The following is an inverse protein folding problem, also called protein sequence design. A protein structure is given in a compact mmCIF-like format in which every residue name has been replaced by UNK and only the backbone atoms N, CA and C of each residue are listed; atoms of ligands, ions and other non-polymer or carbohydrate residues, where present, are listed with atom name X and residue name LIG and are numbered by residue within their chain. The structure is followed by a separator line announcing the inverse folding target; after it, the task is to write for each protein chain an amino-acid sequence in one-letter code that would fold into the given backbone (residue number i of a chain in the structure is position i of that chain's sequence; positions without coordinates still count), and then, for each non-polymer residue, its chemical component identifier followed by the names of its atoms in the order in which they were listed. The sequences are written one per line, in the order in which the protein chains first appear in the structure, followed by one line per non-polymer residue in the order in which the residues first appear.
data_IF_938708477349
#
_entry.id   IF_938708477349
#
_cell.length_a   1.000
_cell.length_b   1.000
_cell.length_c   1.000
_cell.angle_alpha   90.00
_cell.angle_beta   90.00
_cell.angle_gamma   90.00
#
_symmetry.space_group_name_H-M   'P 1'
#
loop_
_entity.id
_entity.type
_entity.pdbx_description
1 polymer ?
#
# COMPACT_ATOMS: atom_id res chain seq x y z
N UNK A 1 3.44 -19.31 26.51
CA UNK A 1 2.10 -18.46 27.11
C UNK A 1 1.76 -17.97 25.48
N UNK A 2 0.87 -17.26 25.13
CA UNK A 2 0.57 -16.78 24.35
C UNK A 2 0.99 -14.98 24.96
N UNK A 3 1.35 -14.11 24.27
CA UNK A 3 1.58 -12.99 24.38
C UNK A 3 0.60 -12.35 24.34
N UNK A 4 0.50 -11.12 25.02
CA UNK A 4 -0.87 -10.47 25.31
C UNK A 4 -1.01 -9.43 24.15
N UNK A 5 -2.20 -9.59 23.48
CA UNK A 5 -2.41 -8.78 21.87
C UNK A 5 -3.33 -7.55 22.50
N UNK A 6 -3.80 -7.10 24.20
CA UNK A 6 -4.26 -5.91 24.45
C UNK A 6 -3.69 -4.33 23.80
N UNK A 7 -2.18 -4.90 23.99
CA UNK A 7 -1.53 -3.61 23.18
C UNK A 7 -2.23 -2.81 21.63
N UNK A 8 -2.32 -4.09 20.88
CA UNK A 8 -2.98 -3.92 19.58
C UNK A 8 -4.47 -4.09 19.10
N UNK A 9 -5.34 -3.82 20.51
CA UNK A 9 -6.33 -3.61 20.24
C UNK A 9 -7.17 -2.30 20.69
N UNK A 10 -5.91 -1.46 21.32
CA UNK A 10 -6.11 0.00 21.50
C UNK A 10 -6.01 0.60 20.17
N UNK A 11 -7.06 1.73 20.40
CA UNK A 11 -7.32 2.80 19.64
C UNK A 11 -5.84 3.54 19.11
N UNK A 12 -6.21 3.80 17.72
CA UNK A 12 -5.30 4.56 16.81
C UNK A 12 -5.89 5.88 16.20
N UNK A 13 -5.02 6.78 16.26
CA UNK A 13 -5.53 8.24 15.54
C UNK A 13 -4.74 8.81 15.01
N UNK A 14 -4.83 9.26 13.73
CA UNK A 14 -4.09 10.13 13.29
C UNK A 14 -4.85 11.24 12.25
N UNK A 15 -5.06 12.54 11.90
CA UNK A 15 -5.77 13.44 11.55
C UNK A 15 -7.17 12.91 11.53
N UNK A 16 -8.02 12.51 10.93
CA UNK A 16 -9.51 12.38 10.88
C UNK A 16 -9.60 10.79 10.66
N UNK A 17 -8.74 10.33 10.65
CA UNK A 17 -8.42 8.46 11.27
C UNK A 17 -8.43 8.30 12.34
N UNK A 18 -9.95 7.63 12.56
CA UNK A 18 -9.89 6.89 13.95
C UNK A 18 -9.85 5.17 13.71
N UNK A 19 -9.11 4.95 14.26
CA UNK A 19 -9.01 3.23 14.06
C UNK A 19 -9.23 2.02 15.27
N UNK A 20 -10.18 1.34 15.27
CA UNK A 20 -10.48 1.04 16.92
C UNK A 20 -9.34 0.04 17.20
N UNK A 21 -8.57 -0.66 16.34
CA UNK A 21 -6.95 -1.53 16.82
C UNK A 21 -6.05 -0.93 16.07
N UNK A 22 -5.07 -1.84 16.04
CA UNK A 22 -4.36 -1.68 15.08
C UNK A 22 -3.89 -2.17 14.07
N UNK A 23 -4.58 -3.28 13.60
CA UNK A 23 -4.68 -3.92 12.63
C UNK A 23 -5.59 -4.01 11.51
N UNK A 24 -4.67 -3.84 10.13
CA UNK A 24 -4.83 -3.20 8.98
C UNK A 24 -4.46 -4.21 7.80
N UNK A 25 -5.89 -4.32 6.95
CA UNK A 25 -5.33 -4.98 5.57
C UNK A 25 -4.64 -4.20 4.41
N UNK A 26 -3.52 -5.10 4.40
CA UNK A 26 -2.69 -4.58 3.03
C UNK A 26 -2.90 -4.37 1.73
N UNK A 27 -2.58 -3.84 0.83
CA UNK A 27 -3.34 -3.75 -0.15
C UNK A 27 -2.95 -5.11 -1.29
N UNK A 28 -3.87 -5.62 -2.02
CA UNK A 28 -3.79 -7.19 -1.95
C UNK A 28 -4.96 -7.32 -3.52
N UNK A 29 -4.15 -6.97 -4.97
CA UNK A 29 -4.52 -6.94 -6.30
C UNK A 29 -6.09 -8.42 -6.37
N UNK A 30 -7.27 -8.08 -6.88
CA UNK A 30 -8.00 -9.43 -6.90
C UNK A 30 -8.17 -9.66 -8.02
N UNK A 31 -8.31 -8.52 -9.15
CA UNK A 31 -8.56 -8.63 -10.80
C UNK A 31 -10.19 -8.58 -10.63
N UNK A 32 -11.21 -8.73 -9.97
CA UNK A 32 -12.68 -8.83 -9.88
C UNK A 32 -13.48 -7.48 -9.74
N UNK A 33 -12.62 -6.55 -10.75
CA UNK A 33 -13.66 -5.35 -11.30
C UNK A 33 -13.30 -4.78 -12.87
N UNK A 34 -14.46 -5.92 -13.52
CA UNK A 34 -14.22 -5.66 -14.97
C UNK A 34 -15.47 -4.35 -15.47
N UNK A 35 -14.17 -4.05 -16.63
CA UNK A 35 -14.00 -2.44 -17.02
C UNK A 35 -14.02 -1.83 -15.92
N UNK A 36 -12.97 -1.77 -14.79
CA UNK A 36 -12.63 -1.20 -13.92
C UNK A 36 -13.65 -0.65 -12.58
N UNK A 37 -14.87 -1.64 -12.94
CA UNK A 37 -16.20 -1.37 -11.61
C UNK A 37 -16.17 -2.10 -10.65
N UNK A 38 -15.80 -1.98 -9.22
CA UNK A 38 -15.98 -3.36 -8.06
C UNK A 38 -17.45 -3.37 -7.97
N UNK A 39 -18.08 -4.35 -8.23
CA UNK A 39 -19.37 -4.92 -7.97
C UNK A 39 -19.26 -5.22 -6.61
N UNK A 40 -20.99 -5.84 -6.43
CA UNK A 40 -21.41 -6.44 -5.58
C UNK A 40 -20.06 -7.37 -4.50
N UNK A 41 -19.73 -8.27 -5.09
CA UNK A 41 -18.56 -9.12 -4.93
C UNK A 41 -17.52 -9.05 -3.92
N UNK A 42 -16.92 -7.36 -4.82
CA UNK A 42 -15.95 -6.79 -3.82
C UNK A 42 -16.44 -5.84 -3.14
N UNK A 43 -17.51 -5.39 -2.65
CA UNK A 43 -18.11 -4.83 -1.41
C UNK A 43 -17.99 -5.92 -0.18
N UNK A 44 -18.49 -6.95 -1.10
CA UNK A 44 -18.79 -8.05 -0.21
C UNK A 44 -17.58 -8.37 0.85
N UNK A 45 -16.73 -8.70 -0.33
CA UNK A 45 -15.36 -9.01 0.19
C UNK A 45 -14.55 -7.49 1.27
N UNK A 46 -14.73 -7.14 1.09
CA UNK A 46 -13.99 -5.45 2.11
C UNK A 46 -14.96 -5.81 3.16
N UNK A 47 -16.30 -5.91 2.71
CA UNK A 47 -17.40 -5.67 4.35
C UNK A 47 -17.19 -6.98 5.41
N UNK A 48 -16.17 -8.23 4.96
CA UNK A 48 -16.17 -9.40 5.75
C UNK A 48 -15.04 -9.15 6.51
N UNK A 49 -14.18 -8.16 6.19
CA UNK A 49 -12.88 -7.97 6.72
C UNK A 49 -13.11 -6.75 8.01
N UNK A 50 -14.07 -6.00 7.57
CA UNK A 50 -14.38 -4.82 8.15
C UNK A 50 -14.99 -5.86 9.84
N UNK A 51 -16.14 -6.73 9.36
CA UNK A 51 -17.00 -7.56 10.19
C UNK A 51 -15.93 -8.39 10.99
N UNK A 52 -15.01 -8.47 10.69
CA UNK A 52 -13.37 -9.34 11.14
C UNK A 52 -12.83 -8.49 12.07
N UNK A 53 -12.67 -7.88 12.63
CA UNK A 53 -12.57 -6.51 13.03
C UNK A 53 -11.24 -5.88 12.63
N UNK A 54 -10.77 -5.55 11.42
CA UNK A 54 -9.89 -5.13 10.90
C UNK A 54 -9.88 -3.49 10.59
N UNK A 55 -9.10 -2.83 11.42
CA UNK A 55 -9.90 -1.74 11.59
C UNK A 55 -9.77 -0.69 10.40
N UNK A 56 -8.67 -0.55 9.56
CA UNK A 56 -8.08 -0.43 8.58
C UNK A 56 -8.13 -1.13 7.36
N UNK A 57 -8.94 -0.77 6.19
CA UNK A 57 -8.69 -1.65 5.11
C UNK A 57 -7.83 -0.69 4.22
N UNK A 58 -6.86 -1.03 3.41
CA UNK A 58 -5.87 -0.33 1.85
C UNK A 58 -6.20 -1.72 0.56
N UNK A 59 -7.56 -0.69 0.35
CA UNK A 59 -7.36 -1.85 -1.05
C UNK A 59 -6.83 -2.36 -1.88
N UNK A 60 -6.74 -2.99 -3.14
CA UNK A 60 -5.85 -2.96 -4.03
C UNK A 60 -5.76 -2.33 -4.53
N UNK A 61 -4.30 -2.25 -5.50
CA UNK A 61 -4.38 -1.03 -6.84
C UNK A 61 -5.39 -0.74 -7.30
N UNK A 62 -5.86 0.70 -7.33
CA UNK A 62 -6.74 0.88 -8.15
C UNK A 62 -6.56 2.28 -8.90
N UNK A 63 -6.24 1.97 -10.44
CA UNK A 63 -6.48 2.59 -11.17
C UNK A 63 -6.24 4.41 -11.36
N UNK A 64 -5.20 5.07 -11.24
CA UNK A 64 -5.45 6.51 -11.57
C UNK A 64 -6.68 7.30 -12.85
N UNK A 65 -7.19 8.28 -12.80
CA UNK A 65 -7.71 9.26 -14.10
C UNK A 65 -6.94 9.10 -15.00
N UNK A 66 -5.92 8.25 -15.67
CA UNK A 66 -5.31 8.44 -16.66
C UNK A 66 -5.04 7.25 -17.34
N UNK A 67 -5.07 7.21 -18.93
CA UNK A 67 -5.06 6.11 -19.72
C UNK A 67 -3.97 4.99 -19.56
N UNK A 68 -2.65 5.44 -19.13
CA UNK A 68 -1.83 4.70 -18.94
C UNK A 68 -1.15 4.14 -17.81
N UNK A 69 -2.39 4.53 -17.11
CA UNK A 69 -2.06 3.96 -15.37
C UNK A 69 -1.77 2.35 -14.86
N UNK A 70 -3.07 1.52 -16.06
CA UNK A 70 -3.09 0.33 -16.05
C UNK A 70 -3.04 -0.34 -16.89
N UNK A 71 -3.21 -2.02 -16.71
CA UNK A 71 -2.88 -2.76 -17.90
C UNK A 71 -2.52 -4.20 -17.65
N UNK A 72 -1.90 -4.90 -18.23
CA UNK A 72 -1.69 -6.15 -17.65
C UNK A 72 -0.12 -6.23 -17.63
N UNK A 73 0.62 -6.80 -16.05
CA UNK A 73 2.01 -6.60 -15.99
C UNK A 73 2.73 -8.28 -15.53
N UNK A 74 3.03 -7.61 -14.87
CA UNK A 74 3.83 -8.91 -14.16
C UNK A 74 3.78 -10.00 -13.20
N UNK A 75 2.13 -9.73 -13.07
CA UNK A 75 1.60 -10.86 -12.37
C UNK A 75 0.44 -10.87 -13.03
N UNK A 76 0.41 -10.35 -14.75
CA UNK A 76 -0.96 -10.65 -15.78
C UNK A 76 -2.25 -9.70 -15.13
N UNK A 77 -2.26 -8.95 -14.28
CA UNK A 77 -2.92 -8.19 -13.61
C UNK A 77 -4.49 -7.95 -14.78
N UNK A 78 -5.34 -7.85 -14.52
CA UNK A 78 -7.03 -7.21 -15.48
C UNK A 78 -7.46 -7.10 -14.63
N UNK A 79 -9.15 -6.43 -14.85
CA UNK A 79 -9.92 -6.16 -14.43
C UNK A 79 -9.64 -5.59 -13.08
N UNK A 80 -8.78 -5.05 -12.90
CA UNK A 80 -8.13 -3.67 -12.11
C UNK A 80 -9.33 -2.64 -12.26
N UNK A 81 -9.67 -2.18 -10.73
CA UNK A 81 -10.78 -0.80 -10.89
C UNK A 81 -9.84 0.30 -10.73
N UNK A 82 -10.70 0.66 -11.24
CA UNK A 82 -10.31 2.51 -11.31
C UNK A 82 -11.37 3.78 -10.52
N UNK A 83 -10.35 4.76 -10.07
CA UNK A 83 -10.87 5.81 -9.52
C UNK A 83 -11.28 6.98 -10.15
N UNK A 84 -12.25 6.93 -10.97
CA UNK A 84 -12.94 7.64 -12.23
C UNK A 84 -14.00 7.02 -12.96
N UNK A 85 -14.85 8.02 -13.54
CA UNK A 85 -15.81 7.55 -14.63
C UNK A 85 -17.35 6.89 -13.20
N UNK A 86 -18.50 7.61 -13.65
CA UNK A 86 -19.67 7.66 -13.12
C UNK A 86 -19.56 6.00 -12.57
N UNK A 87 -19.41 5.17 -13.29
CA UNK A 87 -19.59 3.38 -12.99
C UNK A 87 -19.14 3.35 -11.92
N UNK A 88 -17.51 3.34 -12.03
CA UNK A 88 -16.45 3.01 -11.07
C UNK A 88 -16.90 3.67 -9.77
N UNK A 89 -17.12 4.93 -9.71
CA UNK A 89 -17.20 5.78 -8.64
C UNK A 89 -18.67 5.56 -7.80
N UNK A 90 -19.80 5.07 -8.50
CA UNK A 90 -20.60 4.78 -7.88
C UNK A 90 -20.39 3.05 -7.36
N UNK A 91 -19.50 2.31 -7.79
CA UNK A 91 -19.39 0.94 -7.13
C UNK A 91 -18.64 1.14 -6.06
N UNK A 92 -17.30 2.05 -6.07
CA UNK A 92 -16.69 2.02 -4.87
C UNK A 92 -17.62 2.98 -3.67
N UNK A 93 -18.67 4.28 -3.96
CA UNK A 93 -19.78 4.58 -2.97
C UNK A 93 -20.05 3.31 -2.34
N UNK A 94 -20.66 1.76 -3.16
CA UNK A 94 -21.11 0.62 -2.65
C UNK A 94 -20.03 0.34 -1.70
N UNK A 95 -19.26 -0.13 -1.97
CA UNK A 95 -17.72 -0.45 -1.04
C UNK A 95 -17.77 0.27 0.21
N UNK A 96 -17.44 1.31 -0.18
CA UNK A 96 -17.48 2.46 1.18
C UNK A 96 -18.48 2.13 1.97
N UNK A 97 -19.45 2.46 2.03
CA UNK A 97 -20.87 2.53 2.56
C UNK A 97 -20.57 0.94 3.14
N UNK A 98 -20.89 -0.21 2.45
CA UNK A 98 -20.71 -1.13 3.03
C UNK A 98 -19.82 -1.46 4.39
N UNK A 99 -18.19 -0.84 4.06
CA UNK A 99 -17.38 -0.99 5.03
C UNK A 99 -17.59 -0.02 6.18
N UNK A 100 -17.89 0.72 6.16
CA UNK A 100 -18.46 1.95 7.12
C UNK A 100 -19.66 1.11 8.10
N UNK A 101 -20.53 0.70 7.25
CA UNK A 101 -21.59 0.26 8.10
C UNK A 101 -21.76 -1.12 8.84
N UNK A 102 -20.44 -1.60 8.47
CA UNK A 102 -19.79 -3.03 9.31
C UNK A 102 -18.58 -2.27 10.46
N UNK A 103 -18.30 -0.81 10.65
CA UNK A 103 -17.47 -0.30 11.67
C UNK A 103 -15.96 -0.48 10.92
N UNK A 104 -15.77 -0.43 10.25
CA UNK A 104 -14.60 -0.79 9.23
C UNK A 104 -14.16 0.78 8.22
N UNK A 105 -12.60 1.23 8.39
CA UNK A 105 -12.39 2.53 7.65
C UNK A 105 -11.60 1.79 6.24
N UNK A 106 -11.93 2.78 5.23
CA UNK A 106 -11.09 2.39 3.90
C UNK A 106 -10.41 2.99 3.45
N UNK A 107 -9.71 2.93 2.38
CA UNK A 107 -8.64 4.06 1.74
C UNK A 107 -8.06 3.35 0.68
N UNK A 108 -8.36 3.89 -0.67
CA UNK A 108 -7.55 3.42 -1.88
C UNK A 108 -6.15 3.29 -2.07
N UNK A 109 -5.71 2.65 -2.13
CA UNK A 109 -4.40 2.70 -2.87
C UNK A 109 -4.28 3.41 -4.25
N UNK A 110 -4.25 4.63 -4.99
CA UNK A 110 -3.88 4.93 -5.80
C UNK A 110 -2.60 4.64 -6.87
N UNK A 111 -2.75 3.75 -7.34
CA UNK A 111 -1.80 3.22 -8.57
C UNK A 111 -1.72 3.22 -10.17
N UNK A 112 -0.09 3.22 -10.31
CA UNK A 112 0.20 3.44 -11.75
C UNK A 112 1.13 2.75 -12.29
N UNK A 113 1.08 1.45 -12.65
CA UNK A 113 2.16 0.68 -12.82
C UNK A 113 3.41 1.40 -13.41
N UNK A 114 3.18 1.72 -14.36
CA UNK A 114 4.61 2.59 -14.88
C UNK A 114 5.26 1.67 -15.56
N UNK A 115 6.29 1.44 -15.39
CA UNK A 115 7.19 0.86 -17.19
C UNK A 115 7.09 -0.59 -16.93
N UNK A 116 6.36 -0.91 -16.35
CA UNK A 116 5.64 -2.49 -15.86
C UNK A 116 4.27 -3.07 -16.57
N UNK A 117 3.85 -1.68 -16.76
CA UNK A 117 2.40 -1.79 -17.36
C UNK A 117 3.14 -2.29 -19.39
N UNK A 118 2.39 -3.26 -19.93
CA UNK A 118 2.61 -3.96 -20.92
C UNK A 118 1.69 -2.75 -21.78
N UNK A 119 2.33 -2.32 -22.87
CA UNK A 119 1.83 -1.62 -24.44
C UNK A 119 0.61 -2.34 -24.92
N UNK A 120 -0.48 -2.16 -25.29
CA UNK A 120 -1.29 -3.12 -26.48
C UNK A 120 -1.78 -3.71 -25.56
N UNK A 121 -2.21 -3.58 -24.44
CA UNK A 121 -3.16 -4.81 -23.47
C UNK A 121 -4.39 -3.47 -22.83
N UNK A 122 -5.79 -4.16 -22.88
CA UNK A 122 -6.63 -3.12 -22.27
C UNK A 122 -6.20 -2.47 -20.45
N UNK A 123 -7.11 -1.69 -20.50
CA UNK A 123 -8.09 -1.01 -21.05
C UNK A 123 -8.06 -0.14 -21.91
N UNK A 124 -6.71 0.08 -22.20
CA UNK A 124 -6.44 1.76 -23.52
C UNK A 124 -4.84 0.88 -23.92
N UNK A 125 -5.26 -0.29 -24.96
CA UNK A 125 -4.12 -0.59 -25.72
C UNK A 125 -3.26 0.39 -26.31
N UNK A 126 -3.20 1.93 -26.66
CA UNK A 126 -2.81 2.59 -27.23
C UNK A 126 -1.93 3.42 -26.46
N UNK A 127 -2.47 3.61 -25.16
CA UNK A 127 -1.88 4.26 -24.05
C UNK A 127 0.20 3.69 -23.84
N UNK A 128 1.04 4.74 -24.09
CA UNK A 128 2.30 4.35 -23.35
C UNK A 128 2.48 3.81 -22.28
N UNK A 129 3.42 3.30 -22.04
CA UNK A 129 3.71 2.73 -20.31
C UNK A 129 4.86 3.99 -20.33
N UNK A 130 4.77 4.73 -18.96
CA UNK A 130 5.56 5.81 -18.23
C UNK A 130 6.77 5.26 -17.27
N UNK A 131 7.61 5.59 -18.00
CA UNK A 131 9.12 5.05 -17.15
C UNK A 131 9.75 6.76 -16.78
N UNK A 132 10.35 6.90 -15.91
CA UNK A 132 11.27 8.17 -15.46
C UNK A 132 11.80 8.73 -16.53
N UNK A 133 12.59 7.90 -17.11
CA UNK A 133 13.18 8.31 -18.19
C UNK A 133 12.98 8.70 -19.78
N UNK A 134 11.70 8.77 -19.82
CA UNK A 134 11.36 8.96 -21.16
C UNK A 134 10.41 9.89 -20.97
N UNK A 135 9.57 10.29 -20.18
CA UNK A 135 8.47 11.02 -19.58
C UNK A 135 9.17 12.69 -19.55
N UNK A 136 8.25 13.36 -20.63
CA UNK A 136 8.62 14.97 -20.41
C UNK A 136 8.04 15.99 -19.53
N UNK A 137 8.02 16.74 -18.85
CA UNK A 137 8.30 17.73 -17.88
C UNK A 137 6.13 17.96 -17.65
N UNK A 138 5.36 17.66 -19.09
CA UNK A 138 3.97 17.98 -19.37
C UNK A 138 3.62 16.73 -18.67
N UNK A 139 4.00 15.42 -19.20
CA UNK A 139 3.26 14.01 -18.84
C UNK A 139 3.59 13.79 -17.40
N UNK A 140 4.67 14.31 -16.66
CA UNK A 140 5.14 14.16 -15.25
C UNK A 140 3.52 14.93 -14.45
N UNK A 141 3.55 16.44 -15.02
CA UNK A 141 1.90 17.39 -14.56
C UNK A 141 1.13 15.99 -14.87
N UNK A 142 0.60 15.90 -15.81
CA UNK A 142 -0.30 15.54 -16.06
C UNK A 142 -0.47 14.02 -15.53
N UNK A 143 -0.49 13.72 -15.10
CA UNK A 143 0.20 12.07 -14.51
C UNK A 143 -0.03 12.75 -12.69
N UNK A 144 0.81 13.79 -12.50
CA UNK A 144 0.42 14.37 -11.12
C UNK A 144 -0.88 14.75 -10.77
N UNK A 145 -1.79 15.77 -11.62
CA UNK A 145 -3.24 15.87 -12.03
C UNK A 145 -3.90 14.79 -12.39
N UNK A 146 -3.75 13.29 -12.40
CA UNK A 146 -4.16 12.49 -12.82
C UNK A 146 -4.41 11.47 -11.06
N UNK A 147 -3.43 11.96 -10.29
CA UNK A 147 -3.46 11.22 -8.74
C UNK A 147 -4.54 12.05 -8.29
N UNK A 148 -4.55 13.46 -8.25
CA UNK A 148 -4.90 14.77 -7.50
C UNK A 148 -6.41 14.25 -8.09
N UNK A 149 -6.70 14.53 -8.97
CA UNK A 149 -8.32 14.62 -9.76
C UNK A 149 -8.64 12.80 -9.05
N UNK A 150 -8.36 11.56 -8.88
CA UNK A 150 -8.45 10.46 -8.28
C UNK A 150 -8.82 10.38 -6.58
N UNK A 151 -7.45 11.20 -5.91
CA UNK A 151 -7.83 11.62 -4.76
C UNK A 151 -9.16 12.47 -4.20
N UNK A 152 -9.64 13.70 -5.28
CA UNK A 152 -10.33 14.33 -5.03
C UNK A 152 -11.99 13.30 -5.10
N UNK A 153 -11.42 12.51 -5.78
CA UNK A 153 -12.95 11.37 -6.43
C UNK A 153 -13.20 10.60 -5.04
N UNK A 154 -11.62 10.14 -4.45
CA UNK A 154 -11.90 8.93 -3.27
C UNK A 154 -12.28 9.50 -2.43
N UNK A 155 -11.76 10.96 -1.55
CA UNK A 155 -12.75 12.09 -0.72
C UNK A 155 -14.38 11.83 -1.17
N UNK A 156 -14.42 12.06 -2.49
CA UNK A 156 -15.92 12.72 -2.67
C UNK A 156 -16.63 11.43 -2.82
N UNK A 157 -16.32 10.18 -3.06
CA UNK A 157 -16.70 8.52 -2.76
C UNK A 157 -17.10 8.69 -1.03
N UNK A 158 -16.49 9.17 -0.14
CA UNK A 158 -16.24 8.95 1.12
C UNK A 158 -15.28 8.42 1.89
N UNK A 159 -14.18 7.68 0.64
CA UNK A 159 -13.16 7.29 1.51
C UNK A 159 -12.54 8.00 2.74
N UNK A 160 -11.91 7.48 3.84
CA UNK A 160 -11.41 7.71 5.25
C UNK A 160 -9.38 8.59 4.69
N UNK A 161 -9.42 8.24 3.63
CA UNK A 161 -8.02 9.03 3.32
C UNK A 161 -7.67 8.61 1.63
N UNK A 162 -6.12 8.41 1.44
CA UNK A 162 -5.43 7.92 -0.01
C UNK A 162 -4.45 7.24 0.96
N UNK A 163 -4.37 5.73 0.35
CA UNK A 163 -2.56 5.55 0.07
C UNK A 163 -1.88 5.86 -1.54
N UNK A 164 -1.05 6.14 -1.36
CA UNK A 164 0.43 6.28 -2.54
C UNK A 164 0.71 4.93 -2.77
N UNK A 165 1.18 4.26 -3.91
CA UNK A 165 1.45 2.96 -4.22
C UNK A 165 3.10 3.48 -4.46
N UNK A 166 3.65 3.64 -3.24
CA UNK A 166 5.67 4.12 -3.67
C UNK A 166 6.27 3.31 -3.76
N UNK A 167 5.80 2.27 -3.68
CA UNK A 167 6.56 1.03 -3.21
C UNK A 167 6.74 -0.56 -4.89
N UNK A 168 7.39 -1.27 -4.70
CA UNK A 168 7.58 -2.30 -5.11
C UNK A 168 7.97 -2.19 -7.38
N UNK A 169 8.51 -1.12 -7.62
CA UNK A 169 9.09 -0.21 -8.97
C UNK A 169 7.72 -0.38 -9.48
N UNK A 170 6.63 0.42 -9.16
CA UNK A 170 5.85 0.95 -10.20
C UNK A 170 6.08 2.51 -10.33
N UNK A 171 5.14 3.32 -10.81
CA UNK A 171 5.48 4.71 -11.39
C UNK A 171 6.42 5.24 -10.14
N UNK A 172 5.84 5.83 -9.13
CA UNK A 172 6.41 6.40 -8.25
C UNK A 172 7.75 6.14 -7.13
N UNK A 173 7.52 5.14 -7.29
CA UNK A 173 8.75 3.90 -7.06
C UNK A 173 10.13 4.10 -7.69
N UNK A 174 9.44 4.10 -9.16
CA UNK A 174 10.58 4.16 -10.16
C UNK A 174 11.54 5.21 -10.66
N UNK A 175 10.82 6.78 -9.84
CA UNK A 175 11.33 7.97 -9.55
C UNK A 175 12.15 7.71 -8.60
N UNK A 176 12.02 7.17 -7.40
CA UNK A 176 12.44 7.30 -6.03
C UNK A 176 14.29 6.72 -6.25
N UNK A 177 13.69 5.33 -7.61
CA UNK A 177 15.30 4.09 -7.56
C UNK A 177 16.24 4.67 -8.72
N UNK A 178 17.69 4.79 -7.98
CA UNK A 178 18.36 4.88 -9.39
C UNK A 178 18.73 4.34 -10.22
N UNK A 179 18.63 2.91 -10.43
CA UNK A 179 18.69 2.39 -11.60
C UNK A 179 17.47 2.20 -11.96
N UNK A 180 16.37 2.71 -11.94
CA UNK A 180 15.17 2.81 -13.25
C UNK A 180 15.16 4.68 -13.46
N UNK A 181 15.76 5.34 -12.50
CA UNK A 181 15.79 6.75 -12.76
C UNK A 181 17.09 7.36 -13.02
N UNK A 182 17.26 7.68 -14.52
CA UNK A 182 18.71 7.65 -14.73
C UNK A 182 18.65 9.45 -15.56
N UNK A 183 17.36 10.36 -15.68
CA UNK A 183 17.63 11.72 -15.59
C UNK A 183 18.36 12.43 -14.85
N UNK A 184 18.95 13.35 -15.87
CA UNK A 184 20.40 14.71 -15.02
C UNK A 184 19.17 15.57 -14.81
N UNK A 185 18.09 15.87 -14.77
CA UNK A 185 17.39 17.18 -14.49
C UNK A 185 16.87 17.32 -12.99
N UNK A 186 15.91 18.06 -13.15
CA UNK A 186 15.06 18.21 -11.89
C UNK A 186 13.98 16.94 -11.34
N UNK A 187 13.99 16.17 -11.94
CA UNK A 187 13.22 14.68 -11.71
C UNK A 187 14.04 13.41 -11.34
N UNK A 188 15.05 13.31 -11.55
CA UNK A 188 16.41 12.92 -11.61
C UNK A 188 18.38 12.82 -11.07
N UNK A 189 19.03 12.38 -11.12
CA UNK A 189 20.26 12.11 -10.27
C UNK A 189 20.34 11.48 -9.04
N UNK A 190 20.51 12.74 -8.27
CA UNK A 190 20.61 12.75 -6.74
C UNK A 190 19.32 12.00 -6.00
N UNK A 191 19.37 12.25 -4.74
CA UNK A 191 18.14 11.45 -3.99
C UNK A 191 16.84 12.42 -4.06
N UNK A 192 17.42 13.47 -3.62
CA UNK A 192 16.00 14.92 -3.48
C UNK A 192 15.91 14.73 -4.86
N UNK A 193 16.33 15.05 -5.90
CA UNK A 193 16.21 15.28 -7.07
C UNK A 193 14.91 14.20 -7.73
N UNK A 194 15.26 12.94 -7.38
CA UNK A 194 14.92 11.67 -7.47
C UNK A 194 13.35 11.28 -6.41
N UNK A 195 13.31 12.04 -5.50
CA UNK A 195 12.25 11.95 -4.47
C UNK A 195 11.20 13.12 -4.80
N UNK A 196 11.94 14.11 -6.22
CA UNK A 196 10.85 15.33 -6.43
C UNK A 196 9.41 14.94 -6.51
N UNK A 197 9.27 13.91 -7.70
CA UNK A 197 8.21 13.48 -7.78
C UNK A 197 6.92 12.81 -6.90
N UNK A 198 7.46 12.36 -6.05
CA UNK A 198 6.56 12.20 -4.76
C UNK A 198 6.35 13.00 -3.92
N UNK A 199 7.30 13.74 -3.82
CA UNK A 199 6.57 14.90 -2.50
C UNK A 199 5.93 16.50 -3.47
N UNK A 200 6.06 16.57 -5.17
CA UNK A 200 5.24 17.42 -5.62
C UNK A 200 3.60 16.30 -5.86
N UNK A 201 3.56 15.36 -6.09
CA UNK A 201 2.28 14.34 -5.84
C UNK A 201 1.41 14.62 -4.65
N UNK A 202 2.28 14.23 -3.49
CA UNK A 202 1.86 14.59 -2.24
C UNK A 202 1.16 15.74 -1.68
N UNK A 203 2.22 16.90 -2.35
CA UNK A 203 1.97 18.35 -2.20
C UNK A 203 0.26 18.79 -2.59
N UNK A 204 0.54 18.29 -4.29
CA UNK A 204 -0.54 18.59 -4.91
C UNK A 204 -2.01 17.67 -4.27
N UNK A 205 -1.76 16.72 -3.51
CA UNK A 205 -3.07 15.98 -3.10
C UNK A 205 -3.83 16.25 -2.06
N UNK A 206 -2.44 17.21 -1.20
CA UNK A 206 -2.79 17.97 -0.23
C UNK A 206 -3.74 19.44 -0.37
N UNK A 207 -2.94 19.94 -1.35
CA UNK A 207 -3.71 21.05 -1.56
C UNK A 207 -5.68 20.42 -1.94
N UNK A 208 -5.76 19.40 -2.67
CA UNK A 208 -7.01 19.04 -2.81
C UNK A 208 -7.91 18.58 -1.85
N UNK A 209 -7.55 17.82 -0.97
CA UNK A 209 -8.05 16.57 -0.09
C UNK A 209 -8.14 17.36 1.21
N UNK A 210 -7.14 18.90 1.15
CA UNK A 210 -7.16 19.28 2.59
C UNK A 210 -6.40 18.94 3.81
N UNK A 211 -5.88 19.48 5.08
CA UNK A 211 -4.97 19.28 5.85
C UNK A 211 -5.07 17.94 6.85
N UNK A 212 -7.35 17.52 7.02
CA UNK A 212 -7.20 16.22 8.03
C UNK A 212 -7.46 15.13 7.48
N UNK A 213 -7.57 15.09 6.08
CA UNK A 213 -7.85 14.26 5.24
C UNK A 213 -6.53 12.94 4.78
N UNK A 214 -6.16 11.56 5.83
CA UNK A 214 -4.99 11.29 5.78
C UNK A 214 -4.48 10.94 4.29
N UNK A 215 -3.00 11.23 4.11
CA UNK A 215 -2.12 10.60 2.97
C UNK A 215 -1.51 9.84 3.32
N UNK A 216 -1.64 8.34 3.11
CA UNK A 216 -0.70 7.36 3.56
C UNK A 216 0.60 7.20 2.45
N UNK A 217 1.69 6.79 2.18
CA UNK A 217 2.74 6.37 1.02
C UNK A 217 3.68 5.52 1.62
N UNK A 218 3.00 4.01 0.52
CA UNK A 218 3.67 2.98 0.38
C UNK A 218 5.04 2.66 0.27
N UNK A 219 5.98 2.47 0.69
CA UNK A 219 7.48 2.81 0.27
C UNK A 219 8.27 0.84 0.53
N UNK A 220 9.08 0.73 -0.06
CA UNK A 220 9.80 -0.54 0.03
C UNK A 220 11.20 -0.65 -0.77
N UNK A 221 12.18 -0.88 0.32
CA UNK A 221 13.61 -0.72 -0.35
C UNK A 221 13.89 -1.97 -1.26
N UNK A 222 12.82 -2.79 -1.66
CA UNK A 222 13.21 -4.03 -2.79
C UNK A 222 12.10 -3.86 -3.86
N UNK A 223 12.32 -4.40 -5.11
CA UNK A 223 10.96 -4.09 -5.97
C UNK A 223 10.96 -5.45 -6.73
N UNK A 224 9.91 -5.65 -7.34
CA UNK A 224 9.24 -7.03 -7.85
C UNK A 224 10.02 -7.46 -9.17
N UNK A 225 10.96 -6.70 -9.23
CA UNK A 225 11.83 -6.51 -10.70
C UNK A 225 13.30 -7.24 -10.39
N UNK A 226 13.34 -6.50 -8.80
CA UNK A 226 14.87 -7.27 -8.27
C UNK A 226 14.61 -6.93 -6.88
N UNK A 227 14.61 -7.54 -6.16
CA UNK A 227 14.12 -7.91 -4.78
C UNK A 227 15.45 -7.79 -3.86
N UNK A 228 16.85 -7.68 -4.64
CA UNK A 228 17.85 -7.12 -3.67
C UNK A 228 18.29 -5.51 -4.03
N UNK A 229 17.65 -4.63 -4.85
CA UNK A 229 17.41 -3.37 -4.91
C UNK A 229 16.83 -2.83 -3.43
N UNK A 230 17.69 -1.74 -3.13
CA UNK A 230 17.33 -0.37 -2.45
C UNK A 230 17.17 0.18 -2.82
N UNK A 231 16.17 1.47 -1.84
CA UNK A 231 16.26 3.26 -2.58
C UNK A 231 17.39 3.81 -1.31
N UNK A 232 17.84 3.62 -0.37
CA UNK A 232 18.97 4.24 0.67
C UNK A 232 19.50 2.76 0.97
N UNK A 233 20.86 2.60 0.56
CA UNK A 233 22.19 1.99 1.25
C UNK A 233 22.30 2.28 2.46
N UNK A 234 21.96 3.40 3.43
CA UNK A 234 22.15 3.83 4.46
C UNK A 234 20.99 4.72 5.46
N UNK A 235 20.89 4.79 6.98
CA UNK A 235 20.03 5.62 7.13
C UNK A 235 20.23 7.36 7.15
N UNK A 236 21.06 7.49 6.42
CA UNK A 236 21.30 8.78 6.10
C UNK A 236 20.82 8.88 4.68
N UNK A 237 20.94 8.21 3.92
CA UNK A 237 20.24 8.36 2.70
C UNK A 237 18.74 8.09 2.47
N UNK A 238 18.35 7.51 3.42
CA UNK A 238 16.87 6.96 3.83
C UNK A 238 16.25 8.19 4.60
N UNK A 239 16.61 8.93 5.32
CA UNK A 239 16.29 10.23 5.76
C UNK A 239 16.19 11.68 4.53
N UNK A 240 16.98 11.59 3.67
CA UNK A 240 16.54 12.55 2.61
C UNK A 240 15.46 12.04 1.89
N UNK A 241 14.82 10.83 1.60
CA UNK A 241 13.20 10.49 1.18
C UNK A 241 12.03 10.56 1.95
N UNK A 242 12.49 10.12 3.32
CA UNK A 242 11.45 10.04 3.99
C UNK A 242 11.04 11.19 4.83
N UNK A 243 12.00 12.12 5.27
CA UNK A 243 11.83 13.42 5.48
C UNK A 243 10.94 14.48 4.53
N UNK A 244 12.01 14.24 3.30
CA UNK A 244 10.79 15.22 2.18
C UNK A 244 9.85 14.52 1.77
N UNK A 245 9.13 13.56 2.18
CA UNK A 245 7.55 13.04 2.53
C UNK A 245 6.93 13.38 3.09
N UNK A 246 7.60 13.02 4.26
CA UNK A 246 7.09 13.50 5.37
C UNK A 246 6.63 15.33 5.73
N UNK A 247 7.57 16.40 5.12
CA UNK A 247 7.31 17.52 4.73
C UNK A 247 6.62 17.78 3.72
N UNK A 248 6.11 17.37 3.01
CA UNK A 248 5.31 17.56 1.23
C UNK A 248 4.20 17.02 2.28
N UNK A 249 3.96 16.42 3.39
CA UNK A 249 1.98 16.33 4.15
C UNK A 249 2.12 14.90 3.83
N UNK A 250 3.04 13.37 3.89
CA UNK A 250 2.53 12.29 4.27
C UNK A 250 2.24 12.25 5.74
N UNK A 251 1.19 11.88 6.08
CA UNK A 251 0.93 11.26 7.73
C UNK A 251 1.40 10.09 8.05
N UNK A 252 1.21 9.06 7.43
CA UNK A 252 1.26 7.33 7.94
C UNK A 252 2.45 6.94 6.47
N UNK A 253 3.42 6.23 6.95
CA UNK A 253 3.90 5.59 5.75
C UNK A 253 3.91 3.80 6.45
N UNK A 254 3.37 3.11 4.93
CA UNK A 254 3.17 1.71 4.62
C UNK A 254 4.27 1.28 4.40
N UNK A 255 4.83 0.56 5.35
CA UNK A 255 6.46 0.05 5.00
C UNK A 255 6.69 -1.44 4.34
N UNK A 256 6.39 -1.34 3.28
CA UNK A 256 6.39 -2.94 2.74
C UNK A 256 8.04 -3.43 2.70
N UNK A 257 7.77 -4.85 3.61
CA UNK A 257 8.76 -5.62 3.65
C UNK A 257 8.57 -6.92 3.40
N UNK A 258 9.20 -7.63 2.81
CA UNK A 258 9.56 -9.63 2.35
C UNK A 258 8.96 -9.88 4.35
N UNK A 259 9.76 -9.61 5.23
CA UNK A 259 9.63 -10.05 6.47
C UNK A 259 9.93 -9.20 7.09
N UNK A 260 9.21 -9.08 8.34
CA UNK A 260 8.87 -7.65 9.23
C UNK A 260 10.29 -7.92 10.36
N UNK A 261 10.69 -8.53 10.88
CA UNK A 261 11.54 -8.74 11.64
C UNK A 261 13.04 -8.87 11.07
N UNK A 262 13.06 -8.44 9.73
CA UNK A 262 14.48 -8.77 9.33
C UNK A 262 15.55 -6.97 9.27
N UNK A 263 16.52 -6.82 9.62
CA UNK A 263 17.07 -5.66 9.89
C UNK A 263 17.11 -4.55 8.32
N UNK A 264 16.95 -3.37 8.56
CA UNK A 264 17.09 -3.11 7.12
C UNK A 264 18.10 -2.79 6.80
N UNK A 265 18.95 -2.70 8.01
CA UNK A 265 20.71 -2.01 7.71
C UNK A 265 21.88 -3.02 8.75
N UNK A 266 22.68 -2.88 7.60
CA UNK A 266 24.27 -3.78 8.85
C UNK A 266 24.29 -3.26 10.44
N UNK A 267 24.44 -4.00 11.27
CA UNK A 267 24.77 -3.73 12.61
C UNK A 267 23.43 -2.64 13.18
N UNK A 268 22.73 -3.14 13.12
CA UNK A 268 20.89 -3.19 14.12
C UNK A 268 20.25 -3.93 13.77
N UNK A 269 19.65 -4.28 15.21
CA UNK A 269 18.52 -5.08 15.28
C UNK A 269 17.00 -4.25 14.18
N UNK A 270 17.08 -3.05 13.90
CA UNK A 270 15.88 -2.51 13.81
C UNK A 270 15.46 -2.45 12.31
N UNK A 271 14.16 -2.89 11.79
CA UNK A 271 13.66 -3.00 10.82
C UNK A 271 13.56 -1.80 10.27
N UNK A 272 12.58 -2.05 8.79
CA UNK A 272 13.11 -0.82 7.98
C UNK A 272 11.77 0.16 8.98
N UNK A 273 10.45 0.02 9.35
CA UNK A 273 9.37 0.46 10.03
C UNK A 273 10.12 1.45 10.96
N UNK A 274 10.67 0.74 11.59
CA UNK A 274 11.15 1.39 12.99
C UNK A 274 12.41 2.63 12.53
N UNK A 275 13.28 2.44 11.33
CA UNK A 275 13.92 3.46 10.75
C UNK A 275 13.28 4.71 9.92
N UNK A 276 12.12 4.64 9.70
CA UNK A 276 11.41 5.18 9.29
C UNK A 276 10.48 6.24 9.68
N UNK A 277 9.97 5.69 11.21
CA UNK A 277 9.37 6.40 12.23
C UNK A 277 10.48 7.00 12.39
N UNK A 278 11.78 6.47 13.18
CA UNK A 278 12.53 7.84 13.89
C UNK A 278 13.15 8.60 12.88
N UNK A 279 13.30 8.50 11.72
CA UNK A 279 13.73 9.84 10.40
C UNK A 279 12.88 10.28 9.83
N UNK A 280 11.43 10.18 10.18
CA UNK A 280 10.46 11.10 9.72
C UNK A 280 9.31 11.64 10.79
N UNK A 281 9.60 11.11 11.57
CA UNK A 281 8.63 11.82 13.02
C UNK A 281 7.29 10.77 12.83
N UNK A 282 6.46 10.53 11.38
CA UNK A 282 5.49 9.94 11.19
C UNK A 282 5.14 8.46 11.82
N UNK A 283 3.90 8.31 12.11
CA UNK A 283 3.22 6.75 12.60
C UNK A 283 3.86 6.00 11.24
N UNK A 284 4.21 4.00 11.46
CA UNK A 284 3.89 3.72 10.35
C UNK A 284 3.63 2.54 10.83
N UNK A 285 2.99 1.78 9.69
CA UNK A 285 2.70 0.28 9.72
C UNK A 285 3.69 -0.42 9.21
N UNK A 286 4.01 -1.94 9.85
CA UNK A 286 4.62 -2.97 9.40
C UNK A 286 4.18 -3.66 8.62
N UNK A 287 4.31 -4.72 7.82
CA UNK A 287 4.17 -5.73 6.76
C UNK A 287 5.18 -6.73 6.38
N UNK A 288 4.59 -7.72 6.34
CA UNK A 288 5.80 -9.03 5.38
C UNK A 288 5.54 -10.38 6.85
N UNK A 289 5.19 -11.50 6.32
CA UNK A 289 5.81 -12.74 7.16
C UNK A 289 4.84 -12.55 8.17
N UNK A 290 3.90 -11.92 8.55
CA UNK A 290 2.75 -11.90 9.62
C UNK A 290 1.88 -13.32 9.41
N UNK A 291 1.72 -14.19 10.46
CA UNK A 291 1.15 -15.79 10.41
C UNK A 291 1.79 -16.31 9.40
N UNK A 292 2.90 -16.41 8.82
CA UNK A 292 3.28 -17.20 7.66
C UNK A 292 4.98 -17.18 8.03
N UNK A 293 5.75 -18.37 7.94
CA UNK A 293 6.89 -18.86 7.66
C UNK A 293 7.74 -18.50 6.66
N UNK A 294 6.96 -17.84 5.44
CA UNK A 294 7.30 -17.84 4.11
C UNK A 294 7.14 -16.33 3.78
N UNK A 295 8.29 -15.65 2.73
CA UNK A 295 7.83 -14.42 2.38
C UNK A 295 6.74 -14.35 1.23
N UNK A 296 6.22 -13.49 0.14
CA UNK A 296 5.57 -13.92 -0.62
C UNK A 296 6.06 -14.70 -2.07
N UNK A 297 7.37 -13.99 -2.30
CA UNK A 297 7.84 -14.74 -3.50
C UNK A 297 7.70 -16.21 -3.18
N UNK A 298 8.59 -16.80 -2.06
CA UNK A 298 8.83 -18.09 -2.06
C UNK A 298 7.17 -18.88 -1.72
N UNK A 299 5.89 -17.99 -1.44
CA UNK A 299 5.02 -19.15 -1.47
C UNK A 299 4.39 -19.29 -2.54
N UNK A 300 5.08 -18.47 -3.81
CA UNK A 300 4.41 -19.05 -5.03
C UNK A 300 4.89 -20.48 -5.71
N UNK A 301 6.11 -20.71 -5.05
CA UNK A 301 6.92 -21.82 -5.51
C UNK A 301 6.74 -23.10 -4.59
N UNK A 302 6.57 -22.66 -3.28
CA UNK A 302 6.40 -23.57 -2.25
C UNK A 302 5.24 -23.59 -1.34
N UNK A 303 4.65 -24.91 -0.44
CA UNK A 303 3.66 -24.68 0.36
C UNK A 303 4.27 -23.48 1.31
N UNK A 304 3.37 -22.71 2.42
CA UNK A 304 3.36 -22.05 3.21
C UNK A 304 3.33 -22.45 4.32
N UNK A 305 3.80 -22.35 5.54
CA UNK A 305 3.02 -22.80 6.83
C UNK A 305 2.49 -21.62 7.61
N UNK A 306 0.90 -21.52 8.21
CA UNK A 306 0.84 -20.93 9.25
C UNK A 306 1.34 -20.96 10.18
N UNK A 307 2.26 -19.56 10.67
CA UNK A 307 3.50 -20.04 12.12
C UNK A 307 1.92 -18.95 13.52
N UNK A 308 2.38 -18.67 14.06
CA UNK A 308 2.10 -17.85 15.33
C UNK A 308 3.73 -17.27 15.92
N UNK A 309 4.32 -15.87 14.95
CA UNK A 309 5.01 -14.84 14.98
C UNK A 309 4.36 -13.94 15.88
N UNK A 310 3.26 -13.68 16.68
CA UNK A 310 2.73 -12.45 17.17
C UNK A 310 3.63 -11.94 18.28
N UNK A 311 4.08 -12.78 18.81
CA UNK A 311 4.97 -12.32 20.13
C UNK A 311 5.91 -11.36 19.76
N UNK A 312 6.48 -11.75 18.79
CA UNK A 312 7.54 -10.59 17.92
C UNK A 312 6.55 -9.47 17.67
N UNK A 313 5.80 -9.57 16.95
CA UNK A 313 5.01 -8.36 16.82
C UNK A 313 4.99 -7.58 17.98
N UNK A 314 3.90 -8.01 18.92
CA UNK A 314 3.85 -7.42 20.37
C UNK A 314 5.35 -6.68 20.63
N UNK A 315 6.19 -7.71 20.76
CA UNK A 315 7.79 -7.26 21.56
C UNK A 315 7.76 -6.04 20.87
N UNK A 316 8.21 -6.16 19.18
CA UNK A 316 8.48 -4.80 18.32
C UNK A 316 7.67 -3.65 18.95
N UNK A 317 5.99 -4.23 18.55
CA UNK A 317 5.44 -2.69 19.21
C UNK A 317 4.91 -2.35 20.07
N UNK A 318 5.46 -3.08 21.06
CA UNK A 318 5.77 -2.06 22.50
C UNK A 318 7.08 -1.27 22.88
N UNK A 319 7.87 -2.24 21.46
CA UNK A 319 9.57 -1.40 21.54
C UNK A 319 9.46 0.11 20.62
N UNK A 320 8.22 0.19 20.23
CA UNK A 320 8.01 1.59 19.10
C UNK A 320 8.40 1.22 18.18
N UNK A 321 8.80 0.60 17.55
CA UNK A 321 9.35 0.20 15.53
C UNK A 321 8.18 0.75 15.45
N UNK A 322 7.04 0.80 15.57
CA UNK A 322 5.89 1.06 14.49
C UNK A 322 4.64 1.14 15.10
N UNK A 323 3.55 1.69 14.58
CA UNK A 323 1.97 2.21 15.07
C UNK A 323 0.85 1.51 14.80
N UNK A 324 0.93 0.30 13.59
CA UNK A 324 0.09 -0.16 13.24
C UNK A 324 0.71 -1.77 12.52
N UNK A 325 -0.33 -2.86 12.67
CA UNK A 325 0.19 -3.50 11.80
C UNK A 325 -0.61 -4.62 10.70
N UNK A 326 0.20 -4.22 9.50
CA UNK A 326 -0.65 -4.52 8.27
C UNK A 326 -1.05 -5.87 7.79
N UNK A 327 -1.73 -6.32 7.35
CA UNK A 327 -1.55 -8.11 7.29
C UNK A 327 -2.64 -8.29 5.71
N UNK A 328 -1.57 -9.06 5.10
CA UNK A 328 -1.82 -9.65 3.97
C UNK A 328 -2.37 -10.32 3.76
N UNK A 329 -1.36 -11.99 3.54
CA UNK A 329 -2.04 -13.13 2.81
C UNK A 329 -3.22 -14.11 4.06
N UNK A 330 -2.86 -13.21 4.93
CA UNK A 330 -3.37 -13.41 6.02
C UNK A 330 -5.14 -13.56 6.16
N UNK A 331 -5.54 -12.18 5.75
CA UNK A 331 -6.90 -12.39 4.97
C UNK A 331 -7.12 -12.55 4.13
N UNK A 332 -6.74 -13.31 2.92
CA UNK A 332 -7.02 -13.68 2.29
C UNK A 332 -7.21 -15.16 2.48
N UNK A 333 -7.08 -15.87 3.60
CA UNK A 333 -7.50 -17.11 3.85
C UNK A 333 -8.63 -17.08 4.38
N UNK A 334 -8.64 -16.22 5.77
CA UNK A 334 -9.40 -16.03 6.72
C UNK A 334 -9.49 -14.43 7.07
N UNK A 335 -11.16 -13.93 6.88
CA UNK A 335 -11.23 -12.68 6.88
C UNK A 335 -11.70 -12.01 8.55
N UNK A 336 -12.04 -13.34 9.23
CA UNK A 336 -12.00 -13.28 10.55
C UNK A 336 -10.50 -13.47 11.31
N UNK A 337 -9.64 -13.55 10.63
CA UNK A 337 -8.48 -13.64 11.29
C UNK A 337 -7.68 -12.62 12.60
N UNK A 338 -8.36 -11.80 12.44
CA UNK A 338 -8.02 -10.88 13.76
C UNK A 338 -9.04 -11.04 14.56
N UNK A 339 -10.23 -11.64 14.43
CA UNK A 339 -10.76 -12.36 15.95
C UNK A 339 -10.16 -13.66 16.62
N UNK A 340 -9.37 -13.95 15.79
CA UNK A 340 -8.86 -15.62 16.08
C UNK A 340 -7.62 -15.27 16.33
N UNK A 341 -7.29 -14.28 15.88
CA UNK A 341 -5.42 -14.38 16.63
C UNK A 341 -6.23 -13.61 18.29
N UNK A 342 -7.11 -12.45 18.44
CA UNK A 342 -7.53 -11.78 19.87
C UNK A 342 -8.02 -13.21 20.66
N UNK A 343 -9.02 -14.70 20.07
CA UNK A 343 -9.45 -15.62 20.78
C UNK A 343 -8.41 -16.70 20.78
N UNK A 344 -7.22 -16.62 20.27
CA UNK A 344 -5.95 -17.49 20.46
C UNK A 344 -6.86 -18.98 19.24
N UNK A 345 -7.60 -19.09 18.62
CA UNK A 345 -7.84 -19.99 17.47
C UNK A 345 -6.13 -20.34 16.62
N UNK A 346 -6.24 -21.36 16.21
CA UNK A 346 -5.32 -21.19 15.03
C UNK A 346 -5.52 -20.88 13.50
N UNK A 347 -4.61 -20.44 13.13
CA UNK A 347 -4.42 -19.60 11.95
C UNK A 347 -4.65 -20.93 10.15
N UNK A 348 -5.01 -20.67 9.51
CA UNK A 348 -4.96 -21.58 8.58
C UNK A 348 -3.70 -21.17 7.41
N UNK A 349 -3.18 -22.37 6.62
CA UNK A 349 -1.99 -22.00 5.91
C UNK A 349 -2.18 -21.46 4.68
N UNK A 350 -1.28 -20.78 4.21
CA UNK A 350 -1.54 -19.92 3.03
C UNK A 350 -2.21 -20.93 1.81
N UNK A 351 -2.81 -20.60 1.05
CA UNK A 351 -3.07 -21.33 -0.50
C UNK A 351 -3.38 -20.50 -1.63
N UNK A 352 -2.82 -20.44 -2.34
CA UNK A 352 -2.08 -19.51 -3.77
C UNK A 352 -3.96 -19.62 -4.38
N UNK A 353 -5.22 -20.58 -4.28
CA UNK A 353 -6.02 -20.47 -4.88
C UNK A 353 -6.75 -19.14 -4.43
N UNK A 354 -6.87 -18.59 -3.08
CA UNK A 354 -6.99 -18.10 -2.60
C UNK A 354 -7.13 -16.32 -3.16
N UNK A 355 -5.66 -16.10 -4.17
CA UNK A 355 -6.09 -15.05 -5.41
C UNK A 355 -7.26 -15.05 -6.35
N UNK A 356 -7.63 -16.23 -6.57
CA UNK A 356 -8.93 -16.17 -7.37
C UNK A 356 -10.28 -16.41 -7.20
N UNK A 357 -10.42 -16.05 -5.70
CA UNK A 357 -11.72 -15.75 -5.37
C UNK A 357 -11.90 -15.00 -4.32
N UNK A 358 -12.88 -14.09 -4.30
CA UNK A 358 -13.66 -13.00 -3.27
C UNK A 358 -14.34 -13.63 -1.80
N UNK A 359 -14.01 -14.55 -1.59
CA UNK A 359 -14.67 -15.78 -0.47
C UNK A 359 -14.21 -14.73 0.95
#
# INVERSE_FOLDING_TARGET
MREDLAPLFKEFTCGSLILSNRFVMSPMTRKFSPNGVPGNAVAAYYTRRAMGKVALIITEGVGIDHPSAIGHGSMAEENIPELHGAAALAGWLKVVDSVHAAGGKIIPQLWHMGGIRQEGTPPHPHAKSMRPNDMSEAEIADIIAAFVRSAANAKAVGFDGVALHGGHGYLIDSFLWAGTNARDDAWGGDTLRRTRFAAELVKAIREVVGPDFPVLFRISQWKLQDYEAKLAETPEELALIVRSLAEAGVDIFDVSTRVFNVPAFAGTDMGLAAWIRKLSGKPTMTVGGIGFDKELAASFAQPTSAIDNLAEVVRRFEGGEYDLVALGRALLMDPAWVLKAQAGVPFEPFDLSAYGRLD
#
